data_IF_948896357148
#
_entry.id   IF_948896357148
#
_cell.length_a   1.000
_cell.length_b   1.000
_cell.length_c   1.000
_cell.angle_alpha   90.00
_cell.angle_beta   90.00
_cell.angle_gamma   90.00
#
_symmetry.space_group_name_H-M   'P 1'
#
loop_
_entity.id
_entity.type
_entity.pdbx_description
1 polymer ?
#
# COMPACT_ATOMS: atom_id res chain seq x y z
N UNK A 1 6.68 -9.68 1.06
CA UNK A 1 5.79 -10.79 2.28
C UNK A 1 6.33 -10.61 3.28
N UNK A 2 5.28 -11.55 3.98
CA UNK A 2 5.57 -11.42 5.69
C UNK A 2 7.01 -12.12 6.08
N UNK A 3 7.47 -13.37 5.10
CA UNK A 3 9.18 -13.69 5.26
C UNK A 3 10.31 -13.03 5.57
N UNK A 4 9.75 -11.83 3.98
CA UNK A 4 10.92 -10.64 3.80
C UNK A 4 10.77 -9.82 5.40
N UNK A 5 9.46 -9.58 5.83
CA UNK A 5 9.24 -8.65 6.77
C UNK A 5 9.95 -9.01 7.94
N UNK A 6 9.67 -10.23 8.42
CA UNK A 6 10.19 -11.15 9.47
C UNK A 6 11.86 -11.31 9.30
N UNK A 7 12.92 -11.14 8.21
CA UNK A 7 14.23 -11.83 7.86
C UNK A 7 14.99 -9.72 8.04
N UNK A 8 13.75 -8.58 7.71
CA UNK A 8 14.13 -7.45 7.83
C UNK A 8 14.09 -6.78 9.79
N UNK A 9 13.40 -7.57 10.08
CA UNK A 9 13.29 -7.39 11.66
C UNK A 9 14.16 -8.13 12.61
N UNK A 10 14.64 -9.41 11.61
CA UNK A 10 15.76 -10.29 12.57
C UNK A 10 17.08 -9.47 12.32
N UNK A 11 17.32 -9.02 11.21
CA UNK A 11 18.53 -8.14 11.06
C UNK A 11 18.95 -6.92 11.43
N UNK A 12 17.36 -6.19 11.96
CA UNK A 12 17.69 -5.01 13.19
C UNK A 12 18.17 -5.46 14.24
N UNK A 13 17.62 -6.75 14.80
CA UNK A 13 17.68 -7.10 16.03
C UNK A 13 19.52 -8.06 16.28
N UNK A 14 19.60 -7.86 15.04
CA UNK A 14 21.36 -8.23 15.70
C UNK A 14 22.15 -7.68 15.44
N UNK A 15 21.51 -6.49 14.63
CA UNK A 15 21.99 -4.46 15.19
C UNK A 15 21.74 -3.96 16.34
N UNK A 16 21.33 -4.95 17.05
CA UNK A 16 21.02 -4.26 18.84
C UNK A 16 19.56 -3.44 19.22
N UNK A 17 18.63 -3.53 17.84
CA UNK A 17 17.59 -2.76 17.93
C UNK A 17 16.41 -4.09 18.99
N UNK A 18 15.80 -2.77 20.20
CA UNK A 18 14.78 -3.92 20.51
C UNK A 18 13.65 -4.12 20.30
N UNK A 19 13.10 -5.40 19.72
CA UNK A 19 11.88 -5.04 19.30
C UNK A 19 10.61 -6.00 20.29
N UNK A 20 9.48 -6.52 20.15
CA UNK A 20 8.44 -7.10 20.01
C UNK A 20 9.08 -8.81 19.61
N UNK A 21 8.31 -9.68 20.67
CA UNK A 21 8.74 -11.48 19.55
C UNK A 21 7.92 -11.53 18.66
N UNK A 22 8.08 -12.51 17.93
CA UNK A 22 7.72 -12.34 16.12
C UNK A 22 6.27 -12.72 16.88
N UNK A 23 5.78 -13.58 17.52
CA UNK A 23 3.57 -13.37 17.38
C UNK A 23 3.42 -12.19 17.63
N UNK A 24 3.90 -11.41 18.70
CA UNK A 24 3.81 -9.68 18.57
C UNK A 24 3.67 -9.10 17.09
N UNK A 25 4.40 -9.42 16.52
CA UNK A 25 4.71 -8.97 15.39
C UNK A 25 4.16 -9.57 13.73
N UNK A 26 3.70 -10.41 14.43
CA UNK A 26 2.86 -10.70 13.18
C UNK A 26 1.25 -11.00 13.49
N UNK A 27 1.00 -11.04 14.87
CA UNK A 27 -0.32 -10.19 15.30
C UNK A 27 -0.71 -8.52 15.13
N UNK A 28 0.27 -7.94 15.02
CA UNK A 28 0.01 -6.16 14.83
C UNK A 28 0.07 -6.03 13.77
N UNK A 29 0.81 -7.15 12.26
CA UNK A 29 1.00 -7.06 11.02
C UNK A 29 -0.35 -7.28 10.31
N UNK A 30 -0.74 -8.36 11.19
CA UNK A 30 -2.29 -9.29 10.91
C UNK A 30 -3.54 -8.31 11.04
N UNK A 31 -3.26 -7.56 12.50
CA UNK A 31 -4.36 -6.38 12.50
C UNK A 31 -3.96 -5.64 11.77
N UNK A 32 -3.00 -4.66 11.53
CA UNK A 32 -2.64 -3.81 10.66
C UNK A 32 -3.88 -4.07 8.71
N UNK A 33 -2.75 -5.33 8.60
CA UNK A 33 -3.08 -5.54 6.99
C UNK A 33 -4.86 -5.52 7.57
N UNK A 34 -5.83 -6.34 8.34
CA UNK A 34 -6.89 -5.99 8.24
C UNK A 34 -8.04 -4.35 8.34
N UNK A 35 -7.22 -3.50 9.09
CA UNK A 35 -7.68 -2.56 8.81
C UNK A 35 -7.60 -1.56 7.77
N UNK A 36 -6.28 -2.22 6.99
CA UNK A 36 -5.89 -1.68 5.89
C UNK A 36 -7.19 -1.70 4.49
N UNK A 37 -7.06 -2.91 4.86
CA UNK A 37 -8.56 -3.43 3.91
C UNK A 37 -9.68 -3.43 3.85
N UNK A 38 -10.17 -3.22 5.63
CA UNK A 38 -11.55 -3.01 5.79
C UNK A 38 -12.14 -1.95 5.10
N UNK A 39 -13.82 -2.25 4.43
CA UNK A 39 -14.30 -1.22 3.67
C UNK A 39 -14.85 -0.15 4.46
N UNK A 40 -14.44 1.41 3.68
CA UNK A 40 -14.74 2.52 4.36
C UNK A 40 -15.99 2.81 5.39
N UNK A 41 -17.50 1.90 4.71
CA UNK A 41 -18.42 1.83 4.89
C UNK A 41 -19.05 1.53 6.17
N UNK A 42 -17.75 1.00 7.27
CA UNK A 42 -17.90 0.11 8.54
C UNK A 42 -16.96 1.07 9.09
N UNK A 43 -16.41 2.49 9.07
CA UNK A 43 -16.66 3.73 9.24
C UNK A 43 -15.72 4.34 10.81
N UNK A 44 -16.00 3.76 12.12
CA UNK A 44 -15.57 4.42 12.90
C UNK A 44 -13.89 4.41 13.14
N UNK A 45 -13.00 3.25 12.22
CA UNK A 45 -12.00 2.86 12.62
C UNK A 45 -10.89 3.06 11.48
N UNK A 46 -11.25 3.57 10.30
CA UNK A 46 -10.26 4.41 9.54
C UNK A 46 -9.35 4.91 9.74
N UNK A 47 -9.66 5.72 11.00
CA UNK A 47 -8.36 6.80 11.65
C UNK A 47 -7.27 6.02 11.80
N UNK A 48 -7.52 4.41 12.36
CA UNK A 48 -6.49 3.45 12.83
C UNK A 48 -5.35 3.88 11.62
N UNK A 49 -5.47 3.16 10.19
CA UNK A 49 -4.42 3.03 9.25
C UNK A 49 -4.28 4.68 8.91
N UNK A 50 -4.93 5.22 8.69
CA UNK A 50 -4.39 6.82 8.68
C UNK A 50 -3.37 7.34 9.74
N UNK A 51 -3.29 7.53 10.88
CA UNK A 51 -2.36 7.44 12.40
C UNK A 51 -1.46 6.51 11.75
N UNK A 52 -1.55 5.80 11.08
CA UNK A 52 -0.28 4.49 11.04
C UNK A 52 0.89 5.11 10.22
N UNK A 53 -0.34 5.25 9.00
CA UNK A 53 1.26 5.78 7.67
C UNK A 53 1.16 6.96 8.18
N UNK A 54 0.35 8.17 9.22
CA UNK A 54 0.86 9.30 8.88
C UNK A 54 2.78 9.17 9.81
N UNK A 55 2.16 8.29 11.29
CA UNK A 55 3.32 8.17 12.05
C UNK A 55 4.64 7.50 11.42
N UNK A 56 4.46 6.21 10.46
CA UNK A 56 5.47 5.89 9.61
C UNK A 56 5.84 6.99 8.46
N UNK A 57 4.86 7.76 8.07
CA UNK A 57 5.79 8.59 6.68
C UNK A 57 6.66 9.51 7.42
N UNK A 58 6.46 10.14 8.58
CA UNK A 58 7.23 11.41 9.56
C UNK A 58 8.65 10.58 9.93
N UNK A 59 9.29 9.40 9.94
CA UNK A 59 10.06 8.83 9.85
C UNK A 59 10.75 9.53 8.46
N UNK A 60 12.37 9.95 8.87
CA UNK A 60 13.23 10.11 7.67
C UNK A 60 13.74 9.72 7.21
N UNK A 61 13.62 8.01 7.16
CA UNK A 61 14.05 6.85 6.40
C UNK A 61 13.36 6.13 5.26
N UNK A 62 11.83 6.24 5.87
CA UNK A 62 11.00 5.98 5.20
C UNK A 62 10.08 6.99 3.69
N UNK A 63 10.03 6.78 2.90
CA UNK A 63 9.62 7.17 1.76
C UNK A 63 8.48 7.16 1.32
N UNK A 64 7.65 5.84 1.84
CA UNK A 64 6.28 5.59 1.37
C UNK A 64 6.03 3.87 1.81
N UNK A 65 4.79 3.60 1.82
CA UNK A 65 4.15 2.61 2.28
C UNK A 65 3.26 1.89 1.00
N UNK A 66 3.51 0.30 1.28
CA UNK A 66 2.18 -0.75 -0.01
C UNK A 66 1.78 -1.22 1.07
N UNK A 67 0.29 -1.13 0.76
CA UNK A 67 -0.45 -2.10 1.51
C UNK A 67 -1.63 -2.62 0.31
N UNK A 68 -2.23 -3.59 0.54
CA UNK A 68 -3.11 -4.15 -0.48
C UNK A 68 -4.63 -3.57 -0.17
N UNK A 69 -5.18 -2.74 -1.81
CA UNK A 69 -6.41 -2.45 -2.20
C UNK A 69 -7.46 -2.83 -1.20
N UNK A 70 -8.25 -2.24 -0.26
CA UNK A 70 -9.19 -2.93 0.30
C UNK A 70 -10.73 -3.32 -0.73
N UNK A 71 -10.55 -2.62 -2.12
CA UNK A 71 -11.44 -3.00 -3.12
C UNK A 71 -11.52 -4.27 -3.57
N UNK A 72 -10.18 -4.90 -3.09
CA UNK A 72 -9.86 -6.37 -3.31
C UNK A 72 -10.92 -7.45 -2.51
N UNK A 73 -11.60 -7.11 -1.33
CA UNK A 73 -12.40 -7.44 -0.75
C UNK A 73 -13.69 -7.71 -0.94
N UNK A 74 -14.21 -6.83 -1.83
CA UNK A 74 -15.42 -6.33 -2.43
C UNK A 74 -15.68 -6.97 -4.08
N UNK A 75 -14.26 -6.88 -4.78
CA UNK A 75 -14.14 -7.44 -6.12
C UNK A 75 -13.15 -7.88 -6.28
N UNK A 76 -12.84 -9.50 -6.42
CA UNK A 76 -12.29 -10.32 -6.49
C UNK A 76 -11.10 -10.11 -8.37
N UNK A 77 -11.59 -9.29 -8.73
CA UNK A 77 -10.56 -8.89 -9.64
C UNK A 77 -9.29 -8.14 -9.21
N UNK A 78 -9.74 -7.58 -8.12
CA UNK A 78 -8.68 -6.47 -7.79
C UNK A 78 -8.13 -6.77 -6.58
N UNK A 79 -7.97 -7.98 -6.14
CA UNK A 79 -7.48 -8.93 -4.73
C UNK A 79 -6.33 -8.87 -4.69
N UNK A 80 -5.54 -8.63 -6.09
CA UNK A 80 -4.03 -8.37 -6.33
C UNK A 80 -3.08 -7.30 -5.89
N UNK A 81 -4.34 -6.01 -6.21
CA UNK A 81 -4.16 -4.72 -6.46
C UNK A 81 -3.38 -3.87 -5.10
N UNK A 82 -2.26 -3.64 -5.09
CA UNK A 82 -1.47 -3.05 -4.05
C UNK A 82 -1.76 -1.67 -4.41
N UNK A 83 -1.75 -0.45 -3.04
CA UNK A 83 -1.91 0.81 -3.08
C UNK A 83 -0.92 1.02 -2.49
N UNK A 84 -0.28 2.06 -2.68
CA UNK A 84 0.91 3.21 -2.73
C UNK A 84 0.39 4.51 -2.02
N UNK A 85 0.90 4.51 -0.42
CA UNK A 85 1.28 5.84 -0.10
C UNK A 85 2.64 6.54 -0.15
N UNK A 86 2.92 7.48 -0.76
CA UNK A 86 4.47 8.23 -0.86
C UNK A 86 4.33 9.50 -0.12
N UNK A 87 5.70 9.84 0.91
CA UNK A 87 5.72 10.90 1.40
C UNK A 87 6.10 11.88 0.23
N UNK A 88 5.06 13.39 0.45
CA UNK A 88 5.27 14.69 -0.50
C UNK A 88 6.55 14.85 -0.85
N UNK A 89 7.78 14.92 0.44
CA UNK A 89 8.77 15.41 -0.09
C UNK A 89 9.52 14.14 -0.95
N UNK A 90 9.28 13.01 -0.62
CA UNK A 90 9.74 11.88 -1.50
C UNK A 90 9.82 12.04 -2.64
N UNK A 91 8.92 12.09 -3.55
CA UNK A 91 7.81 12.02 -4.87
C UNK A 91 8.68 13.55 -5.33
N UNK A 92 8.64 14.70 -4.34
CA UNK A 92 9.44 16.03 -5.32
C UNK A 92 11.05 15.64 -5.33
N UNK A 93 11.42 14.81 -4.23
CA UNK A 93 12.87 14.72 -4.79
C UNK A 93 13.68 14.23 -4.86
N UNK A 94 12.94 12.23 -5.06
CA UNK A 94 13.49 11.22 -5.52
C UNK A 94 13.21 10.92 -6.80
N UNK A 95 11.76 10.98 -7.10
CA UNK A 95 10.72 10.22 -8.33
C UNK A 95 11.08 11.51 -9.65
N UNK A 96 10.53 11.38 -10.42
CA UNK A 96 11.33 11.51 -12.13
C UNK A 96 9.64 11.36 -12.68
N UNK A 97 8.89 12.29 -13.48
CA UNK A 97 7.87 11.91 -14.02
C UNK A 97 8.26 12.11 -15.62
N UNK A 98 7.81 10.66 -16.04
CA UNK A 98 8.05 10.47 -17.44
C UNK A 98 6.85 10.54 -18.36
N UNK A 99 5.72 10.47 -18.07
CA UNK A 99 4.67 10.06 -19.17
C UNK A 99 3.10 9.86 -18.04
N UNK A 100 2.40 9.80 -19.33
CA UNK A 100 0.95 8.99 -18.88
C UNK A 100 0.61 7.91 -19.80
N UNK A 101 0.00 6.80 -19.55
CA UNK A 101 -0.34 6.20 -19.94
C UNK A 101 -2.24 6.24 -20.97
N UNK A 102 -2.25 6.58 -22.50
CA UNK A 102 -4.00 7.26 -22.33
C UNK A 102 -4.36 5.63 -22.53
N UNK A 103 -5.56 5.43 -22.29
CA UNK A 103 -6.67 4.52 -22.51
C UNK A 103 -8.19 4.63 -23.05
N UNK A 104 -8.53 4.29 -23.33
CA UNK A 104 -10.14 4.25 -23.82
C UNK A 104 -11.11 3.37 -22.95
N UNK A 105 -11.66 3.16 -22.32
CA UNK A 105 -12.41 2.57 -21.98
C UNK A 105 -14.12 2.57 -22.57
N UNK A 106 -14.52 1.63 -23.07
CA UNK A 106 -15.53 1.30 -23.61
C UNK A 106 -16.65 0.49 -22.30
N UNK A 107 -17.77 1.33 -21.76
CA UNK A 107 -19.06 -0.06 -21.31
C UNK A 107 -20.30 0.01 -22.37
N UNK A 108 -20.63 -1.07 -22.86
CA UNK A 108 -21.63 -1.19 -23.28
C UNK A 108 -22.54 -1.43 -22.63
N UNK A 109 -22.71 -1.72 -21.19
CA UNK A 109 -23.77 -2.34 -20.52
C UNK A 109 -23.82 -3.71 -20.23
N UNK A 110 -23.06 -4.38 -20.74
CA UNK A 110 -22.83 -5.91 -20.83
C UNK A 110 -21.44 -5.93 -20.37
N UNK A 111 -20.63 -5.42 -21.23
CA UNK A 111 -19.02 -5.76 -20.90
C UNK A 111 -18.52 -4.83 -20.99
N UNK A 112 -17.37 -3.93 -20.41
CA UNK A 112 -16.52 -3.44 -20.06
C UNK A 112 -15.11 -3.59 -20.94
N UNK A 113 -14.81 -2.99 -22.02
CA UNK A 113 -13.52 -2.91 -22.74
C UNK A 113 -12.54 -2.01 -22.71
N UNK A 114 -11.13 -2.65 -22.25
CA UNK A 114 -10.81 -1.32 -22.20
C UNK A 114 -9.13 -1.28 -23.49
N UNK A 115 -8.60 -0.21 -23.90
CA UNK A 115 -7.91 -0.38 -25.38
C UNK A 115 -6.42 -0.83 -24.66
N UNK A 116 -5.68 -1.24 -25.59
CA UNK A 116 -4.14 -1.27 -25.03
C UNK A 116 -3.96 0.34 -24.50
N UNK A 117 -2.96 0.08 -23.83
CA UNK A 117 -1.90 1.62 -23.37
C UNK A 117 -1.60 1.91 -24.49
N UNK A 118 -1.40 3.50 -24.78
CA UNK A 118 -0.43 3.95 -25.24
C UNK A 118 0.29 5.41 -24.71
N UNK A 119 1.43 5.23 -24.30
CA UNK A 119 2.21 6.14 -23.45
C UNK A 119 2.34 7.33 -24.65
N UNK A 120 2.20 8.80 -23.43
CA UNK A 120 2.47 10.14 -23.97
C UNK A 120 3.29 10.26 -23.45
N UNK A 121 4.57 10.92 -23.75
CA UNK A 121 5.66 11.55 -22.83
C UNK A 121 5.02 13.22 -22.67
N UNK A 122 5.17 13.81 -21.61
CA UNK A 122 4.59 15.13 -21.44
C UNK A 122 6.09 15.90 -21.62
#
# INVERSE_FOLDING_TARGET
>A
GLSNFLAEIEELRRAGADFYSDDEIINFQRYMHHKFTDNVNADREYWIPAKFTFDVLVQPIIDGIFYESSQGRVDDRLKDCISVALKPQSVDTKLHFLGVYDVLIKNDGEKVTISAPIFRNL
#
